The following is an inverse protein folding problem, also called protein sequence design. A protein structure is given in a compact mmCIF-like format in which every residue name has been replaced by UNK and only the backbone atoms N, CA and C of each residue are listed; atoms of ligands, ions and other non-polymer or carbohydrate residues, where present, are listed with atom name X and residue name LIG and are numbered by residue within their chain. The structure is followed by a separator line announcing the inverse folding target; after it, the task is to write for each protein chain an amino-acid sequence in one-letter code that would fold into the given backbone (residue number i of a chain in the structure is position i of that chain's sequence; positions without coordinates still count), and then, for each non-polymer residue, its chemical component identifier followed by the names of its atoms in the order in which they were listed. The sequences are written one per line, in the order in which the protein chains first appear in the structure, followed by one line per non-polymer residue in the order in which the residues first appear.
data_IF_810256692908
#
_entry.id   IF_810256692908
#
_cell.length_a   1.000
_cell.length_b   1.000
_cell.length_c   1.000
_cell.angle_alpha   90.00
_cell.angle_beta   90.00
_cell.angle_gamma   90.00
#
_symmetry.space_group_name_H-M   'P 1'
#
loop_
_entity.id
_entity.type
_entity.pdbx_description
1 polymer ?
#
# COMPACT_ATOMS: atom_id res chain seq x y z
N UNK A 1 -16.59 -2.01 17.80
CA UNK A 1 -18.19 -1.19 17.47
C UNK A 1 -19.41 -1.82 17.98
N UNK A 2 -19.48 -2.80 17.94
CA UNK A 2 -20.57 -3.24 19.18
C UNK A 2 -20.94 -2.22 19.94
N UNK A 3 -19.71 -2.17 21.00
CA UNK A 3 -19.58 -1.67 21.78
C UNK A 3 -20.31 0.09 22.32
N UNK A 4 -19.66 0.88 20.93
CA UNK A 4 -19.82 1.91 20.57
C UNK A 4 -21.13 2.24 20.46
N UNK A 5 -21.39 1.11 19.70
CA UNK A 5 -23.54 1.85 19.53
C UNK A 5 -24.25 1.02 20.85
N UNK A 6 -23.72 0.21 21.64
CA UNK A 6 -24.22 -0.31 22.87
C UNK A 6 -23.93 1.20 23.98
N UNK A 7 -23.00 1.60 24.26
CA UNK A 7 -22.81 2.73 25.18
C UNK A 7 -23.99 4.42 24.11
N UNK A 8 -24.15 3.95 23.33
CA UNK A 8 -25.38 5.21 23.04
C UNK A 8 -26.44 4.24 22.54
N UNK A 9 -27.34 3.57 23.11
CA UNK A 9 -28.57 2.53 23.02
C UNK A 9 -29.62 3.72 22.32
N UNK A 10 -29.86 5.25 22.44
CA UNK A 10 -30.92 5.63 21.91
C UNK A 10 -30.61 6.55 20.66
N UNK A 11 -29.21 6.93 20.60
CA UNK A 11 -28.70 7.48 19.40
C UNK A 11 -28.29 6.93 18.54
N UNK A 12 -28.82 7.62 17.28
CA UNK A 12 -28.05 7.01 15.54
C UNK A 12 -26.73 7.71 15.79
N UNK A 13 -25.85 6.48 14.87
CA UNK A 13 -24.61 6.47 14.58
C UNK A 13 -24.86 6.92 13.28
N UNK A 14 -24.03 7.75 12.36
CA UNK A 14 -23.24 7.05 11.09
C UNK A 14 -22.10 6.99 11.33
N UNK A 15 -21.50 6.36 9.70
CA UNK A 15 -20.31 5.88 9.83
C UNK A 15 -19.03 7.36 10.32
N UNK A 16 -19.32 8.32 9.69
CA UNK A 16 -18.36 8.92 10.07
C UNK A 16 -17.97 9.48 11.84
N UNK A 17 -19.38 9.06 12.21
CA UNK A 17 -18.96 9.07 13.66
C UNK A 17 -18.60 7.90 14.69
N UNK A 18 -19.18 6.98 14.11
CA UNK A 18 -18.14 5.65 14.61
C UNK A 18 -16.34 5.68 14.30
N UNK A 19 -16.33 6.56 12.93
CA UNK A 19 -15.10 6.38 12.48
C UNK A 19 -14.28 7.83 13.46
N UNK A 20 -14.43 8.64 13.96
CA UNK A 20 -14.08 9.62 14.65
C UNK A 20 -13.73 9.08 16.20
N UNK A 21 -14.88 7.69 17.06
CA UNK A 21 -14.48 7.18 18.29
C UNK A 21 -13.56 6.36 18.11
N UNK A 22 -13.20 5.30 17.16
CA UNK A 22 -12.32 4.42 16.99
C UNK A 22 -11.37 4.41 16.05
N UNK A 23 -10.90 5.55 15.38
CA UNK A 23 -9.73 6.14 14.78
C UNK A 23 -9.70 5.07 13.46
N UNK A 24 -10.71 4.27 12.66
CA UNK A 24 -10.40 3.38 11.58
C UNK A 24 -10.69 3.79 10.79
N UNK A 25 -10.68 2.97 9.30
CA UNK A 25 -10.96 3.41 8.28
C UNK A 25 -13.06 3.70 7.63
N UNK A 26 -13.19 4.82 6.84
CA UNK A 26 -14.97 4.75 6.99
C UNK A 26 -15.63 3.00 6.47
N UNK A 27 -14.48 2.55 5.07
CA UNK A 27 -15.14 1.88 5.00
C UNK A 27 -15.25 0.37 5.55
N UNK A 28 -13.76 0.22 6.30
CA UNK A 28 -14.13 -0.70 7.44
C UNK A 28 -15.11 -0.98 8.17
N UNK A 29 -15.33 0.49 9.16
CA UNK A 29 -16.66 0.57 9.87
C UNK A 29 -17.72 0.62 9.37
N UNK A 30 -17.83 0.86 8.12
CA UNK A 30 -18.88 0.74 7.26
C UNK A 30 -19.78 -0.97 7.00
N UNK A 31 -18.56 -1.58 6.45
CA UNK A 31 -18.71 -2.99 6.34
C UNK A 31 -19.07 -3.62 7.65
N UNK A 32 -17.90 -3.59 8.58
CA UNK A 32 -18.39 -3.81 9.87
C UNK A 32 -19.97 -3.40 10.74
N UNK A 33 -20.30 -2.48 10.24
CA UNK A 33 -21.67 -2.32 10.61
C UNK A 33 -22.66 -3.08 10.20
N UNK A 34 -22.25 -2.87 8.60
CA UNK A 34 -23.16 -3.93 7.58
C UNK A 34 -23.68 -5.16 8.57
N UNK A 35 -22.29 -5.53 8.76
CA UNK A 35 -22.30 -7.25 9.24
C UNK A 35 -22.99 -7.60 11.02
N UNK A 36 -22.91 -6.25 11.28
CA UNK A 36 -23.56 -6.65 12.91
C UNK A 36 -25.22 -6.10 12.47
N UNK A 37 -25.76 -5.86 11.16
CA UNK A 37 -26.94 -5.31 11.17
C UNK A 37 -27.22 -6.53 10.24
N UNK A 38 -26.82 -7.55 9.24
CA UNK A 38 -26.30 -8.84 9.06
C UNK A 38 -26.94 -9.93 10.36
N UNK A 39 -26.78 -9.68 10.97
CA UNK A 39 -26.73 -10.59 12.44
C UNK A 39 -27.71 -10.48 13.23
N UNK A 40 -28.55 -8.91 12.81
CA UNK A 40 -29.79 -8.91 13.78
C UNK A 40 -29.28 -8.31 15.65
N UNK A 41 -27.50 -7.55 15.13
CA UNK A 41 -27.30 -7.22 16.02
C UNK A 41 -27.19 -5.74 16.31
N UNK A 42 -27.43 -5.18 15.44
CA UNK A 42 -27.94 -3.88 15.11
C UNK A 42 -28.93 -3.65 14.14
N UNK A 43 -29.97 -2.09 14.22
CA UNK A 43 -30.48 -1.82 13.23
C UNK A 43 -30.39 -0.65 12.24
N UNK A 44 -30.14 -0.51 11.06
CA UNK A 44 -30.20 0.36 9.95
C UNK A 44 -31.36 1.61 9.92
N UNK A 45 -31.06 2.62 10.08
CA UNK A 45 -32.16 3.06 10.88
C UNK A 45 -32.21 4.66 9.17
N UNK A 46 -31.48 4.97 8.33
CA UNK A 46 -31.38 5.57 7.49
C UNK A 46 -30.29 5.31 5.76
N UNK A 47 -30.74 5.24 5.08
CA UNK A 47 -29.76 4.57 3.72
C UNK A 47 -29.18 6.02 3.47
N UNK A 48 -29.20 7.63 3.92
CA UNK A 48 -28.45 8.26 3.41
C UNK A 48 -28.89 9.59 3.88
N UNK A 49 -27.72 10.29 4.82
CA UNK A 49 -26.79 9.18 5.19
C UNK A 49 -27.15 8.16 5.72
N UNK A 50 -26.09 6.78 5.47
CA UNK A 50 -26.45 5.47 6.40
C UNK A 50 -26.33 5.86 7.71
N UNK A 51 -27.31 5.19 8.92
CA UNK A 51 -27.40 5.72 9.71
C UNK A 51 -27.55 4.63 10.74
N UNK A 52 -26.92 3.80 12.15
CA UNK A 52 -27.22 2.79 12.70
C UNK A 52 -27.37 2.79 14.09
N UNK A 53 -28.28 2.00 14.75
CA UNK A 53 -28.45 2.48 16.04
C UNK A 53 -28.64 0.71 16.39
N UNK A 54 -28.36 0.78 18.19
CA UNK A 54 -28.40 -0.54 19.06
C UNK A 54 -29.77 -1.31 18.65
N UNK A 55 -29.69 -2.36 19.08
CA UNK A 55 -30.80 -3.16 19.31
C UNK A 55 -31.09 -3.67 20.40
N UNK A 56 -31.53 -4.32 21.46
CA UNK A 56 -31.20 -5.54 22.10
C UNK A 56 -30.23 -6.66 22.28
N UNK A 57 -30.15 -6.87 21.06
CA UNK A 57 -29.00 -7.81 20.89
C UNK A 57 -27.46 -6.93 20.81
N UNK A 58 -27.36 -5.67 20.66
CA UNK A 58 -26.15 -5.31 20.53
C UNK A 58 -25.19 -5.51 21.85
N UNK A 59 -26.01 -5.17 23.12
CA UNK A 59 -25.26 -5.15 24.20
C UNK A 59 -24.72 -6.87 24.27
N UNK A 60 -25.28 -7.91 23.97
CA UNK A 60 -25.00 -9.04 24.21
C UNK A 60 -23.57 -9.37 23.38
N UNK A 61 -23.65 -8.53 21.98
CA UNK A 61 -22.21 -8.89 21.05
C UNK A 61 -21.67 -8.10 21.43
N UNK A 62 -21.54 -7.09 22.50
CA UNK A 62 -20.47 -6.30 22.65
C UNK A 62 -19.55 -7.41 24.18
N UNK A 63 -20.64 -7.77 24.78
CA UNK A 63 -20.02 -8.54 25.77
C UNK A 63 -19.12 -10.33 25.13
N UNK A 64 -20.02 -10.40 24.30
CA UNK A 64 -19.26 -11.81 23.50
C UNK A 64 -17.94 -11.80 23.01
N UNK A 65 -17.70 -10.11 22.20
CA UNK A 65 -16.12 -9.50 21.39
C UNK A 65 -15.38 -9.20 23.16
N UNK A 66 -15.46 -9.21 23.88
CA UNK A 66 -15.02 -9.22 25.73
C UNK A 66 -14.39 -10.06 26.17
N UNK A 67 -14.81 -11.16 26.01
CA UNK A 67 -14.78 -12.08 26.06
C UNK A 67 -13.70 -13.13 25.43
N UNK A 68 -13.60 -13.11 24.32
CA UNK A 68 -12.62 -13.41 23.32
C UNK A 68 -11.45 -12.95 23.78
N UNK A 69 -11.49 -11.55 23.64
CA UNK A 69 -10.19 -10.98 24.05
C UNK A 69 -9.56 -11.19 25.25
N UNK A 70 -10.12 -11.55 26.62
CA UNK A 70 -9.75 -11.49 27.84
C UNK A 70 -9.05 -13.26 28.04
N UNK A 71 -9.85 -13.81 27.25
CA UNK A 71 -9.34 -15.33 26.95
C UNK A 71 -8.16 -15.26 25.97
N UNK A 72 -8.06 -14.77 24.87
CA UNK A 72 -6.98 -14.60 24.26
C UNK A 72 -5.25 -14.39 25.02
N UNK A 73 -5.51 -13.23 26.01
CA UNK A 73 -4.91 -12.44 26.89
C UNK A 73 -4.57 -13.70 28.28
N UNK A 74 -5.51 -14.42 28.04
CA UNK A 74 -4.82 -15.46 29.61
C UNK A 74 -3.64 -16.62 28.91
N UNK A 75 -3.49 -16.80 27.89
CA UNK A 75 -2.74 -17.90 27.16
C UNK A 75 -1.17 -17.26 27.49
N UNK A 76 -1.15 -16.51 27.54
CA UNK A 76 0.33 -16.14 27.22
C UNK A 76 1.08 -15.68 28.61
N UNK A 77 0.68 -16.22 29.65
CA UNK A 77 1.14 -16.07 31.00
C UNK A 77 1.11 -16.93 31.96
N UNK A 78 2.29 -18.02 31.56
CA UNK A 78 3.06 -19.45 32.78
C UNK A 78 4.19 -19.73 32.24
N UNK A 79 4.90 -19.50 32.71
CA UNK A 79 6.50 -20.02 32.77
C UNK A 79 7.33 -19.04 33.38
N UNK A 80 7.53 -19.55 34.96
CA UNK A 80 8.36 -18.66 36.46
C UNK A 80 9.57 -19.02 35.88
N UNK A 81 10.61 -18.59 36.75
CA UNK A 81 12.11 -18.79 36.93
C UNK A 81 13.31 -17.53 37.16
N UNK A 82 13.11 -17.24 38.20
CA UNK A 82 14.46 -16.50 38.83
C UNK A 82 15.13 -15.76 38.49
N UNK A 83 15.27 -14.85 39.47
CA UNK A 83 16.69 -13.54 39.44
C UNK A 83 17.48 -14.38 40.43
N UNK A 84 18.97 -14.01 40.57
CA UNK A 84 19.59 -13.16 41.13
C UNK A 84 20.23 -12.41 40.61
N UNK A 85 20.08 -11.20 42.04
CA UNK A 85 21.46 -10.08 42.37
C UNK A 85 22.54 -9.52 41.18
N UNK A 86 22.55 -8.37 41.39
CA UNK A 86 24.01 -7.49 41.16
C UNK A 86 24.68 -7.64 42.73
N UNK A 87 26.05 -7.26 42.49
CA UNK A 87 26.19 -6.14 42.79
C UNK A 87 27.79 -5.74 42.52
N UNK A 88 28.36 -4.57 42.97
CA UNK A 88 28.18 -3.23 42.80
C UNK A 88 29.54 -2.22 42.32
N UNK A 89 29.12 -0.81 42.52
CA UNK A 89 30.23 0.18 41.41
C UNK A 89 31.30 0.23 42.47
N UNK A 90 32.31 0.85 41.99
CA UNK A 90 33.28 2.00 42.23
C UNK A 90 34.02 2.10 40.91
N UNK A 91 34.16 3.63 40.34
CA UNK A 91 34.97 4.34 40.78
C UNK A 91 35.50 5.68 39.61
N UNK A 92 34.86 6.26 39.92
CA UNK A 92 36.19 8.08 39.12
C UNK A 92 37.12 7.64 38.02
N UNK A 93 37.19 8.46 37.16
CA UNK A 93 38.50 9.22 37.11
C UNK A 93 38.08 10.19 36.13
N UNK A 94 37.96 11.43 35.81
CA UNK A 94 37.67 12.82 34.88
C UNK A 94 38.66 12.98 33.73
N UNK A 95 38.19 13.93 32.88
CA UNK A 95 38.96 14.76 31.72
C UNK A 95 39.13 13.70 30.96
N UNK A 96 38.71 14.84 29.74
CA UNK A 96 38.80 16.29 28.99
C UNK A 96 38.05 16.54 27.41
N UNK A 97 37.77 17.10 27.49
CA UNK A 97 36.92 18.24 26.48
C UNK A 97 38.37 18.40 25.70
N UNK A 98 38.05 18.29 24.06
CA UNK A 98 38.31 19.34 23.49
C UNK A 98 37.43 20.19 22.36
N UNK A 99 37.55 21.22 22.45
CA UNK A 99 36.68 22.22 21.60
C UNK A 99 36.70 21.83 20.43
N UNK A 100 35.70 22.36 19.42
CA UNK A 100 35.84 22.00 18.04
C UNK A 100 36.75 22.98 17.00
N UNK A 101 37.64 22.65 15.54
CA UNK A 101 37.36 23.21 14.73
C UNK A 101 36.21 23.68 13.68
N UNK A 102 36.16 25.19 14.17
CA UNK A 102 35.04 25.62 12.80
C UNK A 102 35.70 25.82 11.48
N UNK A 103 35.19 25.21 10.78
CA UNK A 103 35.38 25.45 9.44
C UNK A 103 33.71 25.65 8.26
N UNK A 104 33.23 26.42 8.41
CA UNK A 104 32.21 26.94 7.65
C UNK A 104 32.69 26.24 5.60
N UNK A 105 31.42 25.06 5.80
CA UNK A 105 31.57 24.80 3.92
C UNK A 105 30.55 25.87 3.48
N UNK A 106 30.42 26.68 2.22
CA UNK A 106 29.70 27.37 2.09
C UNK A 106 28.44 26.38 1.52
N UNK A 107 27.32 27.56 1.79
CA UNK A 107 26.00 26.81 1.15
C UNK A 107 25.75 26.48 -0.40
N UNK A 108 24.98 25.96 -0.78
CA UNK A 108 24.99 25.40 -1.93
C UNK A 108 23.91 26.36 -2.28
N UNK A 109 24.23 27.63 -3.16
CA UNK A 109 23.48 28.25 -3.97
C UNK A 109 22.01 27.70 -4.55
N UNK A 110 21.13 28.41 -5.05
CA UNK A 110 19.82 27.85 -5.12
C UNK A 110 20.29 27.40 -6.66
N UNK A 111 19.65 26.14 -6.96
CA UNK A 111 19.83 25.85 -8.09
C UNK A 111 18.43 25.75 -8.66
N UNK A 112 18.03 26.60 -9.32
CA UNK A 112 16.95 26.73 -9.70
C UNK A 112 16.42 25.41 -10.03
N UNK A 113 14.98 24.81 -9.83
CA UNK A 113 14.68 23.73 -9.57
C UNK A 113 13.71 22.87 -11.37
N UNK A 114 14.25 22.84 -12.07
CA UNK A 114 13.97 22.43 -12.90
C UNK A 114 13.62 21.02 -13.07
N UNK A 115 12.60 20.28 -13.14
CA UNK A 115 12.13 19.13 -13.16
C UNK A 115 12.56 18.21 -13.52
N UNK A 116 13.45 16.91 -12.90
CA UNK A 116 14.17 15.95 -13.30
C UNK A 116 13.60 15.47 -14.67
N UNK A 117 14.67 15.46 -15.35
CA UNK A 117 14.52 14.31 -16.33
C UNK A 117 14.24 13.00 -16.56
N UNK A 118 12.73 12.82 -17.42
CA UNK A 118 12.19 11.60 -17.59
C UNK A 118 13.26 10.11 -17.90
N UNK A 119 12.76 9.23 -16.90
CA UNK A 119 13.91 8.29 -17.35
C UNK A 119 12.68 7.00 -17.73
N UNK A 120 13.27 6.26 -18.73
CA UNK A 120 12.82 5.32 -19.71
C UNK A 120 12.98 3.78 -18.92
N UNK A 121 11.75 3.54 -18.98
CA UNK A 121 11.66 1.63 -18.10
C UNK A 121 11.91 1.02 -18.67
N UNK A 122 11.67 -0.47 -18.49
CA UNK A 122 12.05 -1.69 -18.99
C UNK A 122 11.36 -1.69 -20.25
N UNK A 123 9.83 -1.36 -19.97
CA UNK A 123 8.86 -1.44 -21.19
C UNK A 123 8.77 -0.26 -21.88
N UNK A 124 9.82 0.84 -22.21
CA UNK A 124 9.96 1.74 -23.07
C UNK A 124 8.79 3.40 -22.93
N UNK A 125 8.30 2.98 -21.65
CA UNK A 125 7.47 4.24 -21.13
C UNK A 125 8.57 5.01 -20.31
N UNK A 126 8.13 6.37 -20.02
CA UNK A 126 8.45 7.35 -19.59
C UNK A 126 7.71 7.46 -18.03
N UNK A 127 9.01 7.44 -16.93
CA UNK A 127 8.83 7.91 -15.88
C UNK A 127 9.47 9.25 -15.60
N UNK A 128 8.48 9.76 -14.96
CA UNK A 128 8.55 11.46 -14.49
C UNK A 128 9.48 11.18 -13.18
N UNK A 129 10.35 11.63 -12.51
CA UNK A 129 11.07 11.34 -10.97
C UNK A 129 10.10 12.60 -10.16
N UNK A 130 9.74 12.07 -9.41
CA UNK A 130 9.47 12.84 -8.16
C UNK A 130 10.16 13.25 -6.89
N UNK A 131 9.82 14.44 -6.62
CA UNK A 131 10.70 14.61 -4.87
C UNK A 131 10.41 13.76 -3.81
N UNK A 132 11.74 12.93 -3.35
CA UNK A 132 11.82 12.25 -1.74
C UNK A 132 12.62 12.77 -1.26
N UNK A 133 12.24 13.35 -0.09
CA UNK A 133 13.39 13.66 0.68
C UNK A 133 14.39 14.53 -0.08
N UNK A 134 14.13 15.53 -0.43
CA UNK A 134 14.57 16.32 -1.37
C UNK A 134 15.75 16.57 -2.70
N UNK A 135 15.39 15.00 -2.91
CA UNK A 135 16.30 14.81 -4.17
C UNK A 135 15.11 13.91 -5.19
N UNK A 136 15.09 13.21 -6.30
CA UNK A 136 14.36 12.49 -7.20
C UNK A 136 14.42 10.95 -6.36
N UNK A 137 13.24 10.66 -6.39
CA UNK A 137 12.94 9.40 -5.65
C UNK A 137 13.24 8.15 -6.46
N UNK A 138 13.59 8.20 -7.56
CA UNK A 138 14.90 7.12 -8.03
C UNK A 138 15.87 7.12 -7.59
N UNK A 139 16.81 8.15 -7.13
CA UNK A 139 17.69 8.28 -6.63
C UNK A 139 17.85 7.98 -5.44
N UNK A 140 16.65 8.22 -4.50
CA UNK A 140 16.95 8.17 -3.40
C UNK A 140 16.22 6.23 -3.02
N UNK A 141 15.95 5.84 -4.13
CA UNK A 141 15.39 4.43 -3.88
C UNK A 141 17.02 3.70 -4.45
N UNK A 142 17.94 4.33 -5.06
CA UNK A 142 18.99 3.44 -5.45
C UNK A 142 20.12 3.54 -4.69
N UNK A 143 19.93 4.95 -3.32
CA UNK A 143 20.89 5.22 -1.99
C UNK A 143 20.28 4.12 -1.31
N UNK A 144 19.21 3.89 -0.94
CA UNK A 144 18.73 2.72 -0.42
C UNK A 144 18.87 1.15 -0.56
N UNK A 145 18.73 1.03 -1.47
CA UNK A 145 19.25 -0.48 -1.98
C UNK A 145 21.08 -0.37 -1.82
N UNK A 146 21.51 0.64 -1.99
CA UNK A 146 23.41 0.67 -1.69
C UNK A 146 23.63 0.61 -0.21
N UNK A 147 22.52 1.25 0.69
CA UNK A 147 22.82 0.94 2.02
C UNK A 147 22.08 -0.54 2.69
N UNK A 148 21.64 -1.55 1.82
CA UNK A 148 20.66 -2.39 2.14
C UNK A 148 19.12 -2.56 3.02
N UNK A 149 18.46 -0.75 2.65
CA UNK A 149 17.52 -0.82 3.50
C UNK A 149 16.75 -0.97 3.09
N UNK A 150 15.71 -2.34 3.17
CA UNK A 150 14.50 -2.62 2.56
C UNK A 150 13.31 -1.65 2.17
N UNK A 151 12.66 -1.28 1.15
CA UNK A 151 11.90 -0.54 1.48
C UNK A 151 10.19 -1.18 0.45
N UNK A 152 9.52 -0.34 1.51
CA UNK A 152 7.89 -0.99 1.27
C UNK A 152 7.59 0.46 0.60
N UNK A 153 6.73 0.23 -0.17
CA UNK A 153 6.14 1.53 -0.94
C UNK A 153 3.97 1.18 -0.88
N UNK A 154 3.67 2.35 -0.27
CA UNK A 154 2.68 1.96 -0.41
C UNK A 154 1.36 3.05 -0.24
N UNK A 155 0.09 2.96 -0.86
CA UNK A 155 -0.54 3.78 -1.31
C UNK A 155 -2.07 3.31 -2.35
N UNK A 156 -2.34 4.09 -2.76
CA UNK A 156 -3.88 3.45 -3.94
C UNK A 156 -2.85 2.91 -5.12
N UNK A 157 -4.42 2.44 -5.54
CA UNK A 157 -3.78 1.58 -7.02
C UNK A 157 -3.32 2.90 -8.17
N UNK A 158 -2.87 2.80 -8.66
CA UNK A 158 -2.49 4.07 -10.02
C UNK A 158 -1.93 5.12 -9.75
N UNK A 159 -0.95 5.31 -8.82
CA UNK A 159 -0.13 6.16 -7.89
C UNK A 159 1.32 6.05 -8.80
N UNK A 160 1.86 5.33 -9.53
CA UNK A 160 2.84 4.59 -10.35
C UNK A 160 3.90 4.28 -8.91
N UNK A 161 3.43 3.01 -7.64
CA UNK A 161 4.51 2.62 -7.37
C UNK A 161 5.32 1.50 -8.06
N UNK A 162 4.81 0.75 -8.65
CA UNK A 162 5.63 -0.29 -9.31
C UNK A 162 6.44 0.52 -10.72
N UNK A 163 6.09 1.33 -11.31
CA UNK A 163 6.93 2.77 -12.21
C UNK A 163 8.06 3.35 -11.79
N UNK A 164 7.74 3.43 -10.38
CA UNK A 164 9.04 4.39 -9.68
C UNK A 164 9.81 2.82 -9.42
N UNK A 165 9.93 2.27 -9.02
CA UNK A 165 10.48 0.42 -8.72
C UNK A 165 11.27 0.60 -10.31
N UNK A 166 10.73 -0.19 -11.76
CA UNK A 166 11.07 0.27 -12.54
C UNK A 166 12.33 0.98 -13.25
N UNK A 167 12.13 1.98 -13.18
CA UNK A 167 12.97 3.27 -13.22
C UNK A 167 14.27 3.23 -12.68
N UNK A 168 14.01 2.92 -11.02
CA UNK A 168 15.06 3.00 -10.38
C UNK A 168 15.93 1.38 -10.35
N UNK A 169 15.39 0.31 -10.58
CA UNK A 169 16.48 -0.01 -10.94
C UNK A 169 16.10 -1.61 -12.63
N UNK A 170 16.93 -1.07 -13.32
CA UNK A 170 16.50 -1.56 -14.58
C UNK A 170 16.93 -3.24 -14.48
N UNK A 171 17.68 -3.75 -13.20
CA UNK A 171 17.96 -5.38 -12.86
C UNK A 171 16.77 -6.06 -12.37
N UNK A 172 15.09 -5.52 -12.29
CA UNK A 172 14.46 -5.68 -11.50
C UNK A 172 13.97 -7.08 -12.12
N UNK A 173 13.72 -7.92 -10.89
CA UNK A 173 12.87 -9.25 -11.02
C UNK A 173 11.73 -8.77 -10.35
N UNK A 174 10.74 -9.65 -10.76
CA UNK A 174 9.47 -9.07 -10.55
C UNK A 174 8.24 -10.30 -10.16
N UNK A 175 8.31 -10.53 -9.03
CA UNK A 175 7.08 -11.52 -8.23
C UNK A 175 5.90 -10.69 -8.19
N UNK A 176 4.59 -11.18 -8.71
CA UNK A 176 3.47 -10.69 -8.52
C UNK A 176 2.63 -11.32 -7.99
N UNK A 177 2.44 -10.71 -6.77
CA UNK A 177 1.17 -10.98 -5.54
C UNK A 177 -0.07 -11.45 -5.89
N UNK A 178 -0.23 -12.70 -5.34
CA UNK A 178 -1.97 -12.56 -5.19
C UNK A 178 -2.57 -13.99 -4.16
N UNK A 179 -3.30 -13.86 -3.99
CA UNK A 179 -4.41 -15.07 -3.01
C UNK A 179 -3.91 -16.61 -3.29
N UNK A 180 -2.88 -16.68 -4.59
CA UNK A 180 -2.84 -18.18 -4.65
C UNK A 180 -1.33 -18.30 -4.73
N UNK A 181 -0.76 -17.34 -4.66
CA UNK A 181 0.63 -17.45 -4.36
C UNK A 181 1.35 -18.17 -3.31
N UNK A 182 1.64 -19.49 -4.06
CA UNK A 182 3.01 -20.34 -2.83
C UNK A 182 4.30 -20.14 -2.89
N UNK A 183 4.58 -20.68 -1.98
CA UNK A 183 6.39 -20.82 -1.68
C UNK A 183 7.10 -21.41 -3.04
N UNK A 184 6.53 -22.62 -3.60
CA UNK A 184 6.96 -22.82 -5.35
C UNK A 184 7.96 -21.57 -6.04
N UNK A 185 6.32 -20.60 -6.63
CA UNK A 185 6.53 -19.57 -7.18
C UNK A 185 7.90 -18.65 -6.61
N UNK A 186 8.07 -18.97 -5.45
CA UNK A 186 9.14 -18.23 -4.83
C UNK A 186 10.38 -19.03 -4.68
N UNK A 187 10.22 -19.45 -4.42
CA UNK A 187 11.71 -20.55 -4.67
C UNK A 187 12.36 -21.25 -5.78
N UNK A 188 11.12 -21.87 -6.43
CA UNK A 188 11.35 -22.90 -7.33
C UNK A 188 10.40 -24.21 -7.12
N UNK A 189 10.47 -25.02 -8.59
CA UNK A 189 9.84 -26.26 -8.00
C UNK A 189 10.60 -27.53 -9.45
N UNK A 190 10.15 -28.26 -8.91
CA UNK A 190 10.45 -29.57 -10.42
C UNK A 190 9.72 -29.64 -11.74
N UNK A 191 10.45 -29.25 -12.59
CA UNK A 191 9.55 -29.24 -13.86
C UNK A 191 9.47 -30.33 -14.62
N UNK A 192 8.71 -31.01 -15.45
CA UNK A 192 9.13 -32.20 -16.67
C UNK A 192 10.06 -31.48 -17.90
N UNK A 193 11.09 -32.20 -18.35
CA UNK A 193 11.95 -31.90 -19.44
C UNK A 193 10.87 -32.23 -20.89
N UNK A 194 11.28 -31.87 -21.55
CA UNK A 194 11.23 -32.08 -23.37
C UNK A 194 12.14 -33.11 -23.01
N UNK A 195 11.00 -34.87 -23.29
CA UNK A 195 12.39 -36.03 -23.77
C UNK A 195 12.77 -36.56 -22.22
N UNK A 196 11.96 -36.19 -21.11
CA UNK A 196 11.47 -37.05 -19.79
C UNK A 196 12.54 -36.85 -18.75
N UNK A 197 12.44 -37.22 -17.45
CA UNK A 197 13.14 -36.45 -16.61
C UNK A 197 11.79 -35.19 -15.82
N UNK A 198 12.93 -34.82 -14.43
CA UNK A 198 12.58 -33.68 -14.37
C UNK A 198 13.75 -32.89 -13.91
N UNK A 199 14.04 -31.64 -13.78
CA UNK A 199 14.70 -30.20 -13.44
C UNK A 199 14.44 -29.68 -12.30
N UNK A 200 15.17 -28.97 -11.67
CA UNK A 200 14.96 -27.44 -10.76
C UNK A 200 14.61 -26.58 -11.22
N UNK A 201 13.72 -25.99 -11.45
CA UNK A 201 13.58 -25.07 -11.86
C UNK A 201 13.65 -23.25 -10.42
N UNK A 202 14.38 -22.46 -10.91
CA UNK A 202 14.71 -21.70 -9.51
C UNK A 202 13.73 -20.47 -9.67
N UNK A 203 13.26 -20.09 -8.68
CA UNK A 203 11.96 -19.07 -8.55
C UNK A 203 12.38 -17.47 -8.53
N UNK A 204 11.83 -16.75 -8.52
CA UNK A 204 12.33 -15.31 -8.57
C UNK A 204 13.20 -14.73 -7.15
N UNK A 205 12.99 -15.34 -6.42
CA UNK A 205 13.38 -15.06 -5.00
C UNK A 205 14.63 -15.36 -4.92
N UNK A 206 15.31 -17.09 -5.51
CA UNK A 206 16.81 -17.54 -5.64
C UNK A 206 17.04 -17.19 -6.76
N UNK A 207 16.28 -16.94 -8.20
CA UNK A 207 17.33 -16.04 -8.72
C UNK A 207 18.25 -14.28 -8.94
N UNK A 208 17.01 -13.83 -8.14
CA UNK A 208 17.60 -12.64 -7.20
C UNK A 208 19.06 -12.53 -6.94
N UNK A 209 18.55 -13.67 -5.23
CA UNK A 209 19.85 -14.14 -4.75
C UNK A 209 20.78 -14.13 -5.58
N UNK A 210 20.97 -15.36 -6.04
CA UNK A 210 22.26 -15.67 -6.88
C UNK A 210 23.04 -14.64 -7.80
N UNK A 211 21.92 -14.10 -8.58
CA UNK A 211 22.20 -13.04 -9.31
C UNK A 211 22.74 -11.65 -9.10
N UNK A 212 22.15 -11.41 -7.24
CA UNK A 212 22.59 -10.26 -7.43
C UNK A 212 21.69 -9.09 -7.65
N UNK A 213 20.62 -8.98 -8.10
CA UNK A 213 19.54 -8.55 -8.40
C UNK A 213 18.20 -7.70 -7.29
N UNK A 214 17.83 -6.48 -7.56
CA UNK A 214 16.55 -6.64 -6.93
C UNK A 214 15.53 -6.98 -7.48
N UNK A 215 14.76 -7.60 -6.30
CA UNK A 215 13.23 -8.52 -6.37
C UNK A 215 12.31 -7.37 -5.56
N UNK A 216 11.40 -7.00 -6.38
CA UNK A 216 10.43 -6.76 -6.72
C UNK A 216 9.27 -7.40 -6.22
N UNK A 217 8.37 -7.55 -4.88
CA UNK A 217 7.24 -8.07 -4.08
C UNK A 217 6.14 -7.17 -4.62
N UNK A 218 5.81 -7.06 -5.92
CA UNK A 218 4.25 -6.15 -5.94
C UNK A 218 3.07 -6.99 -5.28
N UNK A 219 2.32 -6.05 -5.05
CA UNK A 219 1.06 -6.58 -4.24
C UNK A 219 1.24 -7.90 -2.94
N UNK A 220 2.21 -7.10 -2.34
CA UNK A 220 2.86 -8.34 -1.64
C UNK A 220 1.80 -8.82 -0.20
N UNK A 221 1.13 -7.60 0.24
CA UNK A 221 -0.02 -8.13 0.94
C UNK A 221 -1.11 -8.65 0.66
N UNK A 222 -1.23 -9.29 -1.09
CA UNK A 222 -2.34 -10.10 -1.02
C UNK A 222 -1.83 -11.70 -0.86
N UNK A 223 -0.32 -11.64 -0.87
CA UNK A 223 0.50 -12.89 -0.24
C UNK A 223 0.01 -13.40 0.87
N UNK A 224 0.11 -14.85 0.92
CA UNK A 224 -0.25 -15.43 2.62
C UNK A 224 0.73 -15.24 3.04
N UNK A 225 0.91 -14.79 4.53
CA UNK A 225 2.06 -14.37 5.27
C UNK A 225 2.88 -15.27 5.52
N UNK A 226 2.26 -16.96 5.67
CA UNK A 226 3.20 -18.51 5.75
C UNK A 226 4.26 -18.13 4.16
N UNK A 227 3.57 -18.25 3.29
CA UNK A 227 4.33 -17.81 2.02
C UNK A 227 5.28 -16.73 1.99
N UNK A 228 5.38 -15.55 2.19
CA UNK A 228 6.04 -14.50 2.73
C UNK A 228 7.15 -14.33 3.94
N UNK A 229 6.85 -15.50 4.50
CA UNK A 229 7.90 -15.68 5.62
C UNK A 229 9.33 -16.59 4.91
N UNK A 230 8.77 -17.25 3.58
CA UNK A 230 10.51 -17.80 2.93
C UNK A 230 10.98 -16.55 2.76
N UNK A 231 10.72 -15.30 2.68
CA UNK A 231 11.46 -14.18 1.94
C UNK A 231 12.50 -13.37 3.77
N UNK A 232 11.89 -13.99 4.36
CA UNK A 232 12.55 -13.30 6.05
C UNK A 232 13.77 -13.67 5.93
N UNK A 233 14.21 -15.14 6.10
CA UNK A 233 15.94 -15.33 6.07
C UNK A 233 16.71 -14.90 5.28
N UNK A 234 16.18 -14.24 3.86
CA UNK A 234 16.98 -13.50 2.71
C UNK A 234 16.99 -11.87 2.87
N UNK A 235 16.13 -11.25 3.68
CA UNK A 235 16.14 -10.17 4.59
C UNK A 235 17.12 -9.55 5.63
N UNK A 236 17.18 -10.85 6.34
CA UNK A 236 17.74 -10.44 7.47
C UNK A 236 19.16 -10.41 7.90
N UNK A 237 20.18 -10.46 8.60
CA UNK A 237 21.39 -10.36 8.49
C UNK A 237 21.76 -11.88 8.24
N UNK A 238 21.05 -13.28 7.93
CA UNK A 238 22.04 -14.06 7.47
C UNK A 238 22.11 -14.38 5.72
N UNK A 239 20.92 -13.59 5.01
CA UNK A 239 21.15 -13.16 4.08
C UNK A 239 21.07 -14.70 3.25
N UNK A 240 20.33 -15.44 3.75
CA UNK A 240 20.75 -17.21 3.41
C UNK A 240 19.45 -17.79 3.02
N UNK A 241 18.71 -18.30 2.17
CA UNK A 241 17.68 -19.42 2.15
C UNK A 241 18.10 -20.70 2.07
N UNK A 242 16.74 -21.53 2.53
CA UNK A 242 17.50 -23.37 2.14
C UNK A 242 16.35 -23.88 1.10
N UNK A 243 16.86 -24.20 0.23
CA UNK A 243 15.61 -24.87 -0.78
C UNK A 243 15.39 -26.07 -0.31
N UNK A 244 14.37 -26.49 0.24
CA UNK A 244 14.40 -27.45 0.48
C UNK A 244 13.97 -28.63 -0.42
N UNK A 245 13.10 -27.97 -1.10
CA UNK A 245 12.67 -28.75 -2.27
C UNK A 245 14.02 -29.58 -3.35
N UNK A 246 15.22 -28.68 -3.54
CA UNK A 246 16.29 -29.34 -4.34
C UNK A 246 17.28 -29.39 -3.12
N UNK A 247 17.58 -31.13 -2.47
CA UNK A 247 18.23 -31.42 -1.76
C UNK A 247 18.59 -30.48 -0.29
N UNK A 248 17.77 -29.53 -0.05
CA UNK A 248 17.96 -28.89 0.97
C UNK A 248 19.25 -27.71 0.71
N UNK A 249 19.57 -27.44 -0.18
CA UNK A 249 20.44 -26.43 -0.64
C UNK A 249 20.90 -25.02 0.12
N UNK A 250 21.82 -24.43 0.33
CA UNK A 250 21.69 -23.28 0.83
C UNK A 250 21.99 -22.04 -0.07
N UNK A 251 21.14 -21.35 -0.34
CA UNK A 251 21.49 -20.17 -1.15
C UNK A 251 22.02 -19.36 -0.36
N UNK A 252 22.91 -18.16 -0.42
CA UNK A 252 23.43 -16.79 -0.12
C UNK A 252 23.26 -16.12 -0.88
N UNK A 253 22.76 -14.66 -0.52
CA UNK A 253 22.38 -13.76 -1.36
C UNK A 253 23.85 -13.27 -1.87
N UNK A 254 23.94 -12.78 -3.24
CA UNK A 254 25.28 -12.22 -3.40
C UNK A 254 24.60 -10.81 -3.29
N UNK A 255 26.24 -9.78 -3.63
CA UNK A 255 25.85 -8.77 -3.57
C UNK A 255 25.03 -7.78 -4.64
N UNK A 256 24.57 -7.15 -4.17
CA UNK A 256 23.37 -5.59 -4.86
C UNK A 256 21.75 -6.61 -4.52
N UNK A 257 21.99 -7.74 -4.00
CA UNK A 257 20.74 -8.62 -3.83
C UNK A 257 20.12 -7.45 -2.90
N UNK A 258 18.63 -7.25 -3.16
CA UNK A 258 17.54 -6.36 -2.69
C UNK A 258 16.31 -6.63 -2.79
N UNK A 259 15.73 -6.08 -1.84
CA UNK A 259 14.12 -6.71 -1.62
C UNK A 259 13.23 -5.59 -1.10
N UNK A 260 12.22 -5.21 -2.46
CA UNK A 260 11.41 -4.12 -2.47
C UNK A 260 9.94 -4.31 -2.40
N UNK A 261 9.34 -3.74 -1.73
CA UNK A 261 7.62 -4.37 -2.04
C UNK A 261 6.88 -3.32 -1.99
N UNK A 262 5.58 -3.65 -3.18
CA UNK A 262 4.46 -2.95 -3.27
C UNK A 262 3.15 -3.17 -2.79
N UNK A 263 2.57 -2.28 -1.78
CA UNK A 263 1.29 -2.84 -1.02
C UNK A 263 -0.12 -1.76 -1.32
N UNK A 264 -0.95 -1.92 -1.49
CA UNK A 264 -2.18 -1.08 -1.82
C UNK A 264 -3.33 -1.10 -0.71
N UNK A 265 -2.97 -0.65 0.24
CA UNK A 265 -4.24 -0.66 1.81
C UNK A 265 -5.57 -0.41 1.13
N UNK A 266 -6.76 -1.54 2.04
CA UNK A 266 -7.73 -0.90 1.23
C UNK A 266 -8.28 -1.96 0.14
N UNK A 267 -7.14 -2.70 -0.25
CA UNK A 267 -7.62 -3.41 -1.31
C UNK A 267 -8.34 -4.68 0.01
N UNK A 268 -9.64 -5.35 -0.95
CA UNK A 268 -9.89 -6.50 0.15
C UNK A 268 -8.78 -7.79 0.16
N UNK A 269 -8.61 -8.28 1.30
CA UNK A 269 -8.06 -9.27 1.44
C UNK A 269 -6.16 -8.92 1.88
N UNK A 270 -6.15 -7.62 1.30
CA UNK A 270 -4.57 -7.01 1.52
C UNK A 270 -4.00 -6.75 3.38
N UNK A 271 -3.58 -7.85 3.71
CA UNK A 271 -2.79 -7.93 4.98
C UNK A 271 -1.18 -7.66 5.37
N UNK A 272 -1.04 -6.46 5.74
CA UNK A 272 0.31 -5.88 6.51
C UNK A 272 0.26 -6.57 7.68
N UNK A 273 1.45 -7.40 7.79
CA UNK A 273 1.50 -8.28 9.13
C UNK A 273 2.53 -7.50 9.79
N UNK A 274 2.90 -7.18 11.09
CA UNK A 274 3.71 -6.49 11.80
C UNK A 274 4.96 -6.95 11.64
N UNK A 275 5.19 -8.53 11.47
CA UNK A 275 6.28 -9.45 10.72
C UNK A 275 6.96 -9.22 9.84
N UNK A 276 5.81 -8.64 8.62
CA UNK A 276 6.35 -8.04 7.07
C UNK A 276 6.85 -6.52 7.74
N UNK A 277 6.14 -5.48 8.09
CA UNK A 277 6.31 -4.55 8.36
C UNK A 277 7.94 -4.43 8.94
N UNK A 278 7.71 -4.95 10.20
CA UNK A 278 9.16 -4.37 10.44
C UNK A 278 10.38 -4.91 9.46
N UNK A 279 10.14 -5.54 9.12
CA UNK A 279 11.10 -6.26 7.65
C UNK A 279 11.93 -4.83 6.72
N UNK A 280 10.67 -3.86 6.91
CA UNK A 280 10.58 -3.20 5.54
C UNK A 280 11.09 -1.66 6.59
N UNK A 281 12.57 -1.51 6.66
CA UNK A 281 12.80 -0.15 7.53
C UNK A 281 12.77 1.16 6.88
N UNK A 282 11.78 1.23 6.11
CA UNK A 282 11.68 2.05 5.26
C UNK A 282 10.12 1.72 4.30
N UNK A 283 9.00 3.16 4.83
CA UNK A 283 7.53 2.69 4.35
C UNK A 283 7.65 3.85 3.75
N UNK A 284 7.06 4.05 2.35
CA UNK A 284 7.13 5.49 1.39
C UNK A 284 5.22 5.28 1.19
N UNK A 285 5.03 6.68 1.22
CA UNK A 285 3.55 6.36 0.77
C UNK A 285 3.14 7.33 -0.65
N UNK A 286 2.90 6.60 -1.82
CA UNK A 286 2.64 7.25 -3.22
C UNK A 286 1.39 7.41 -3.36
N UNK A 287 1.03 8.56 -2.98
CA UNK A 287 0.16 9.70 -3.58
C UNK A 287 -0.26 9.85 -5.01
N UNK A 288 -1.15 10.18 -5.58
CA UNK A 288 -1.71 11.20 -6.46
C UNK A 288 -0.95 12.38 -6.55
N UNK A 289 0.15 12.69 -7.75
CA UNK A 289 0.54 13.82 -8.01
C UNK A 289 0.04 14.56 -9.37
N UNK A 290 -1.33 15.46 -9.02
CA UNK A 290 -1.76 16.04 -9.98
C UNK A 290 -0.96 16.75 -10.65
N UNK A 291 -0.29 17.74 -9.91
CA UNK A 291 1.22 18.61 -11.00
C UNK A 291 1.63 18.28 -11.71
N UNK A 292 2.17 16.90 -11.46
CA UNK A 292 2.38 15.94 -12.69
C UNK A 292 1.77 15.42 -13.65
N UNK A 293 0.01 15.62 -13.27
CA UNK A 293 -0.90 15.24 -14.41
C UNK A 293 -0.72 16.23 -15.35
N UNK A 294 -1.10 17.80 -14.64
CA UNK A 294 -0.95 19.00 -15.43
C UNK A 294 0.55 18.95 -16.55
N UNK A 295 1.74 18.69 -15.78
CA UNK A 295 2.94 18.73 -16.42
C UNK A 295 2.79 17.73 -17.80
N UNK A 296 2.11 16.81 -17.46
CA UNK A 296 1.94 15.39 -19.24
C UNK A 296 1.00 16.18 -19.44
N UNK A 297 0.25 17.60 -19.45
CA UNK A 297 -0.76 18.04 -20.59
C UNK A 297 -2.35 17.24 -20.53
N UNK A 298 -2.39 17.06 -19.05
CA UNK A 298 -3.70 16.28 -19.13
C UNK A 298 -4.79 17.69 -18.90
N UNK A 299 -6.00 17.25 -19.67
CA UNK A 299 -6.61 18.56 -19.40
C UNK A 299 -6.86 18.77 -18.30
N UNK A 300 -6.60 20.42 -18.31
CA UNK A 300 -6.99 21.11 -16.95
C UNK A 300 -8.68 20.85 -16.42
N UNK A 301 -9.50 20.57 -17.00
CA UNK A 301 -10.52 20.87 -16.41
C UNK A 301 -11.08 19.02 -16.02
N UNK A 302 -10.16 17.63 -16.05
CA UNK A 302 -10.12 16.29 -15.72
C UNK A 302 -9.28 16.75 -14.55
N UNK A 303 -7.84 17.32 -14.43
CA UNK A 303 -6.93 17.35 -13.63
C UNK A 303 -7.83 18.34 -12.10
N UNK A 304 -8.83 19.37 -12.45
CA UNK A 304 -9.64 19.75 -11.34
C UNK A 304 -10.67 19.30 -11.03
N UNK A 305 -11.57 18.28 -11.75
CA UNK A 305 -12.10 17.36 -11.07
C UNK A 305 -11.33 15.91 -10.29
N UNK A 306 -10.18 15.46 -10.81
CA UNK A 306 -9.50 14.83 -9.60
C UNK A 306 -9.13 15.26 -8.32
N UNK A 307 -8.69 16.36 -8.26
CA UNK A 307 -8.37 17.45 -7.07
C UNK A 307 -9.72 17.50 -6.26
N UNK A 308 -10.73 18.10 -7.03
CA UNK A 308 -11.76 18.39 -6.35
C UNK A 308 -12.53 16.90 -5.72
N UNK A 309 -12.15 15.84 -6.24
CA UNK A 309 -12.83 14.47 -5.97
C UNK A 309 -11.68 14.07 -4.60
N UNK A 310 -10.62 14.03 -4.67
CA UNK A 310 -9.33 13.90 -3.53
C UNK A 310 -9.99 14.68 -2.25
N UNK A 311 -9.95 15.79 -2.53
CA UNK A 311 -10.53 16.59 -1.28
C UNK A 311 -11.82 16.23 -0.72
N UNK A 312 -12.96 15.67 -1.21
CA UNK A 312 -14.05 15.22 -0.98
C UNK A 312 -13.94 13.84 -0.37
N UNK A 313 -12.49 12.92 -1.06
CA UNK A 313 -12.24 11.68 -0.17
C UNK A 313 -11.55 11.77 0.90
N UNK A 314 -10.66 12.69 1.12
CA UNK A 314 -10.10 13.25 2.43
C UNK A 314 -11.42 13.29 3.59
N UNK A 315 -11.96 14.46 3.04
CA UNK A 315 -13.22 14.61 3.89
C UNK A 315 -14.12 12.96 4.55
N UNK A 316 -13.93 11.88 3.62
CA UNK A 316 -15.14 10.90 3.87
C UNK A 316 -16.26 10.68 2.72
N UNK A 317 -16.19 12.53 2.31
CA UNK A 317 -17.67 12.81 1.18
C UNK A 317 -17.87 11.20 0.00
N UNK A 318 -16.39 10.76 -0.40
CA UNK A 318 -15.96 10.14 -1.59
C UNK A 318 -15.76 8.94 -1.14
N UNK A 319 -15.47 7.76 -1.27
CA UNK A 319 -14.68 6.75 -1.40
C UNK A 319 -13.50 6.97 -2.60
N UNK A 320 -13.72 7.30 -3.66
CA UNK A 320 -12.71 6.83 -4.59
C UNK A 320 -12.42 8.68 -5.27
N UNK A 321 -11.38 9.07 -6.17
CA UNK A 321 -10.70 9.74 -6.65
C UNK A 321 -10.19 9.27 -7.73
N UNK A 322 -9.74 9.69 -8.87
CA UNK A 322 -9.00 9.37 -10.16
C UNK A 322 -7.54 9.34 -9.72
N UNK A 323 -6.60 9.01 -9.98
CA UNK A 323 -5.41 8.78 -9.66
C UNK A 323 -4.33 9.09 -11.12
N UNK A 324 -3.17 9.20 -11.08
CA UNK A 324 -2.30 9.14 -12.08
C UNK A 324 -3.16 7.86 -13.44
N UNK A 325 -2.98 7.08 -13.20
CA UNK A 325 -3.28 6.05 -13.86
C UNK A 325 -4.64 6.42 -15.15
N UNK A 326 -5.58 6.83 -13.71
CA UNK A 326 -6.90 7.18 -14.86
C UNK A 326 -6.95 8.03 -15.49
N UNK A 327 -5.54 9.14 -15.01
CA UNK A 327 -6.00 10.50 -15.78
C UNK A 327 -4.93 10.59 -17.21
N UNK A 328 -4.25 9.38 -17.26
CA UNK A 328 -3.44 8.90 -18.43
C UNK A 328 -4.35 7.91 -19.24
N UNK A 329 -5.35 7.51 -18.74
CA UNK A 329 -6.45 6.77 -19.77
C UNK A 329 -7.15 7.58 -20.22
N UNK A 330 -7.86 8.66 -19.22
CA UNK A 330 -8.62 9.98 -19.66
C UNK A 330 -7.92 10.78 -21.11
N UNK A 331 -6.73 10.75 -20.78
CA UNK A 331 -5.97 11.27 -21.88
C UNK A 331 -6.31 10.90 -23.40
N UNK A 332 -5.70 9.12 -23.10
CA UNK A 332 -6.12 8.39 -24.49
C UNK A 332 -7.42 8.32 -25.07
N UNK A 333 -8.31 8.31 -24.00
CA UNK A 333 -9.95 8.23 -24.68
C UNK A 333 -10.13 8.96 -24.97
N UNK A 334 -9.62 10.47 -24.27
CA UNK A 334 -9.85 11.83 -25.04
C UNK A 334 -9.23 12.10 -26.61
N UNK A 335 -8.13 11.50 -26.88
CA UNK A 335 -7.38 11.49 -28.41
C UNK A 335 -8.11 10.56 -29.28
N UNK A 336 -8.76 9.76 -28.64
CA UNK A 336 -9.97 8.64 -29.67
C UNK A 336 -10.58 8.97 -29.62
N UNK A 337 -11.66 9.24 -28.61
CA UNK A 337 -13.01 9.47 -28.50
C UNK A 337 -13.77 10.62 -28.29
N UNK A 338 -12.75 11.53 -28.42
CA UNK A 338 -13.26 13.06 -27.86
C UNK A 338 -13.36 13.44 -26.13
N UNK A 339 -13.27 14.74 -25.91
CA UNK A 339 -13.27 14.76 -24.61
C UNK A 339 -14.83 14.19 -24.01
N UNK A 340 -16.18 14.81 -25.09
CA UNK A 340 -17.16 14.05 -24.19
C UNK A 340 -17.14 12.75 -23.64
N UNK A 341 -16.72 12.04 -24.06
CA UNK A 341 -17.18 10.51 -24.32
C UNK A 341 -15.38 10.23 -22.97
N UNK A 342 -14.19 10.93 -22.80
CA UNK A 342 -13.73 10.84 -22.07
C UNK A 342 -14.46 11.05 -20.41
N UNK A 343 -15.11 12.30 -20.83
CA UNK A 343 -15.65 12.61 -19.13
C UNK A 343 -17.01 11.55 -18.87
N UNK A 344 -17.50 10.99 -20.12
CA UNK A 344 -18.25 9.95 -19.79
C UNK A 344 -17.73 8.99 -19.34
N UNK A 345 -16.32 8.20 -19.47
CA UNK A 345 -15.36 7.14 -19.30
C UNK A 345 -15.56 7.33 -17.78
N UNK A 346 -14.81 8.88 -17.54
CA UNK A 346 -14.71 9.18 -15.85
C UNK A 346 -15.56 9.06 -14.88
N UNK A 347 -17.10 9.31 -15.17
CA UNK A 347 -17.94 8.76 -14.39
C UNK A 347 -18.31 7.26 -14.33
N UNK A 348 -17.70 6.25 -15.38
CA UNK A 348 -18.17 5.05 -15.64
C UNK A 348 -17.62 4.09 -14.79
N UNK A 349 -16.26 4.62 -14.40
CA UNK A 349 -14.68 4.19 -14.17
C UNK A 349 -14.84 4.37 -12.12
N UNK A 350 -16.08 5.28 -12.35
CA UNK A 350 -15.76 6.00 -10.52
C UNK A 350 -16.88 4.39 -9.83
N UNK A 351 -16.99 3.99 -8.70
CA UNK A 351 -17.36 3.11 -8.17
C UNK A 351 -18.60 3.65 -7.99
N UNK A 352 -20.47 2.86 -8.12
CA UNK A 352 -21.61 3.08 -8.20
C UNK A 352 -21.95 3.65 -7.28
N UNK A 353 -21.27 3.80 -5.88
CA UNK A 353 -22.00 4.78 -5.18
C UNK A 353 -21.36 6.28 -5.14
N UNK A 354 -20.49 6.52 -6.02
CA UNK A 354 -19.53 7.69 -6.09
C UNK A 354 -20.21 8.39 -7.30
N UNK A 355 -20.62 8.01 -8.16
CA UNK A 355 -21.17 8.11 -9.69
C UNK A 355 -21.69 9.42 -9.83
N UNK A 356 -22.92 9.33 -8.72
CA UNK A 356 -23.38 10.91 -8.88
C UNK A 356 -22.68 12.30 -8.31
N UNK A 357 -22.41 12.25 -7.59
CA UNK A 357 -20.93 13.11 -7.19
C UNK A 357 -20.23 13.32 -8.25
N UNK A 358 -19.29 12.26 -8.90
CA UNK A 358 -18.72 12.40 -10.27
C UNK A 358 -19.08 13.11 -11.26
N UNK A 359 -20.55 12.78 -11.75
CA UNK A 359 -21.27 13.01 -12.33
C UNK A 359 -21.59 15.16 -12.57
N UNK A 360 -21.34 15.37 -10.84
CA UNK A 360 -21.99 16.70 -10.69
C UNK A 360 -20.76 17.51 -10.84
N UNK A 361 -19.90 16.90 -10.40
CA UNK A 361 -18.61 17.64 -10.16
C UNK A 361 -18.00 18.12 -12.30
N UNK A 362 -18.28 16.70 -12.53
CA UNK A 362 -17.96 17.18 -14.27
C UNK A 362 -19.23 17.90 -15.08
N UNK A 363 -20.43 18.01 -14.38
CA UNK A 363 -21.60 19.25 -14.80
C UNK A 363 -20.93 20.77 -14.32
N UNK A 364 -20.23 21.10 -13.37
CA UNK A 364 -20.53 21.82 -12.44
C UNK A 364 -18.86 22.56 -13.49
N UNK A 365 -18.16 21.35 -13.82
CA UNK A 365 -16.41 21.83 -14.08
C UNK A 365 -16.92 21.87 -15.85
N UNK A 366 -17.51 21.32 -16.77
CA UNK A 366 -17.73 21.28 -18.20
C UNK A 366 -18.02 22.47 -18.54
N UNK A 367 -19.93 22.62 -17.91
CA UNK A 367 -20.70 22.98 -18.39
C UNK A 367 -21.82 22.09 -19.07
N UNK A 368 -21.59 20.90 -19.25
CA UNK A 368 -22.48 19.67 -19.78
C UNK A 368 -22.91 18.83 -18.55
N UNK A 369 -23.88 17.75 -18.91
CA UNK A 369 -24.47 16.95 -18.44
C UNK A 369 -23.85 15.44 -19.18
N UNK A 370 -23.03 14.63 -18.20
CA UNK A 370 -22.88 13.43 -18.99
C UNK A 370 -22.97 12.20 -17.82
N UNK A 371 -23.26 11.32 -18.62
CA UNK A 371 -23.25 10.27 -17.85
C UNK A 371 -22.37 8.78 -18.32
N UNK A 372 -22.24 7.87 -17.89
CA UNK A 372 -21.64 6.71 -17.93
C UNK A 372 -21.60 6.20 -19.46
N UNK A 373 -19.95 5.87 -20.20
CA UNK A 373 -20.32 5.69 -21.22
C UNK A 373 -20.79 4.48 -21.59
N UNK A 374 -22.31 4.18 -22.67
CA UNK A 374 -23.15 3.16 -23.23
C UNK A 374 -23.02 2.60 -24.04
N UNK A 375 -23.45 1.65 -24.33
CA UNK A 375 -23.57 0.92 -25.86
C UNK A 375 -25.38 1.13 -26.43
N UNK A 376 -24.96 1.57 -27.73
CA UNK A 376 -27.24 1.83 -28.48
C UNK A 376 -26.91 2.75 -27.38
N UNK A 377 -28.79 3.14 -27.63
CA UNK A 377 -29.47 4.33 -27.54
C UNK A 377 -30.02 4.13 -26.17
N UNK A 378 -30.04 4.84 -25.33
CA UNK A 378 -30.72 4.64 -23.87
C UNK A 378 -31.67 5.00 -23.88
N UNK A 379 -32.92 4.36 -23.97
CA UNK A 379 -34.12 4.63 -23.83
C UNK A 379 -34.49 4.99 -22.73
#
# INVERSE_FOLDING_TARGET
MARVLADGSQRHFTVGEVVRTLGNSGGAIGNALEKLVARGEAVRVATDPRTYQANGATAAAAQTATVTSSAQRQRGRCGTGSKPAAPPAADAAQQRKPSPPSASAPAPTGAKSGRPVPITRPNGMQYHPRELAQMPDVEALRNLRRAGVPVLLYGPPGTGKTSVIEAAFPDLITLAGDGDTEVADLIGEYTQREGGGYEFVYGPLVTAMQEGRALLVDDATLISPKVLAALYPAMDGRRQIQVKAHKGETITAAEGFYVIAGHNPGVHGAVLTEALASRFSVQIQVGSDYDLAEALKIRPKAVTIARNLARLQDKGEVGWAPQLRELLAFQKVEAVLGAEAAFANLIGIAPLEDRDVVADLVRKVTGHRAGPLSLGRQL
#
